data_IF_493462424637
#
_entry.id   IF_493462424637
#
_cell.length_a   1.000
_cell.length_b   1.000
_cell.length_c   1.000
_cell.angle_alpha   90.00
_cell.angle_beta   90.00
_cell.angle_gamma   90.00
#
_symmetry.space_group_name_H-M   'P 1'
#
loop_
_entity.id
_entity.type
_entity.pdbx_description
1 polymer ?
#
# COMPACT_ATOMS: atom_id res chain seq x y z
N UNK A 1 -11.09 2.27 11.86
CA UNK A 1 -10.31 2.31 10.71
C UNK A 1 -9.53 3.45 10.59
N UNK A 2 -7.94 3.10 10.11
CA UNK A 2 -7.42 3.39 9.72
C UNK A 2 -6.27 3.26 8.36
N UNK A 3 -5.61 3.82 7.86
CA UNK A 3 -4.90 3.65 7.44
C UNK A 3 -2.94 3.69 8.05
N UNK A 4 -1.87 2.50 8.07
CA UNK A 4 -0.99 2.24 8.59
C UNK A 4 -0.30 1.74 7.35
N UNK A 5 1.29 2.42 7.29
CA UNK A 5 2.20 1.75 6.34
C UNK A 5 3.28 2.57 6.71
N UNK A 6 4.82 1.66 7.12
CA UNK A 6 6.00 1.45 7.40
C UNK A 6 7.42 1.15 6.13
N UNK A 7 8.37 2.18 6.08
CA UNK A 7 9.40 1.73 4.87
C UNK A 7 10.59 1.44 5.46
N UNK A 8 10.71 0.21 5.40
CA UNK A 8 12.11 -0.21 5.84
C UNK A 8 13.24 -0.46 5.10
N UNK A 9 14.16 -0.67 5.39
CA UNK A 9 15.24 -0.83 4.63
C UNK A 9 15.47 -2.44 4.97
N UNK A 10 16.51 -2.93 3.89
CA UNK A 10 16.64 -4.48 4.03
C UNK A 10 17.13 -4.98 5.25
N UNK A 11 17.56 -4.31 6.27
CA UNK A 11 18.45 -5.07 7.53
C UNK A 11 17.16 -4.40 8.33
N UNK A 12 15.71 -4.75 7.74
CA UNK A 12 14.52 -4.06 8.79
C UNK A 12 14.56 -2.65 9.56
N UNK A 13 15.61 -2.04 9.21
CA UNK A 13 15.59 -0.72 10.08
C UNK A 13 14.18 0.22 9.54
N UNK A 14 13.65 0.87 10.49
CA UNK A 14 12.11 1.99 9.93
C UNK A 14 12.87 3.14 9.53
N UNK A 15 13.05 3.13 8.10
CA UNK A 15 13.40 4.79 7.64
C UNK A 15 12.22 5.79 7.59
N UNK A 16 10.75 5.44 7.55
CA UNK A 16 9.77 6.12 7.54
C UNK A 16 8.48 5.49 8.17
N UNK A 17 7.14 6.57 8.33
CA UNK A 17 6.05 5.20 8.58
C UNK A 17 5.53 6.64 8.86
N UNK A 18 3.97 6.23 8.17
CA UNK A 18 2.80 6.76 8.62
C UNK A 18 1.43 6.42 9.20
N UNK A 19 0.42 6.79 9.64
CA UNK A 19 -0.61 6.50 10.14
C UNK A 19 -2.19 7.58 10.23
N UNK A 20 -2.94 6.88 9.49
CA UNK A 20 -3.99 8.11 9.45
C UNK A 20 -5.59 7.42 9.67
N UNK A 21 -6.38 7.86 10.40
CA UNK A 21 -7.22 7.51 11.06
C UNK A 21 -8.77 8.25 10.20
N UNK A 22 -9.27 7.77 9.53
CA UNK A 22 -10.75 7.99 8.96
C UNK A 22 -12.25 7.52 9.30
N UNK A 23 -11.80 7.36 10.92
CA UNK A 23 -12.91 6.43 11.30
C UNK A 23 -13.55 5.30 10.99
N UNK A 24 -14.72 5.76 10.14
CA UNK A 24 -15.79 4.52 9.95
C UNK A 24 -15.29 4.64 8.35
N UNK A 25 -15.16 3.15 7.66
CA UNK A 25 -14.72 3.28 6.64
C UNK A 25 -14.63 1.21 5.73
N UNK A 26 -14.55 1.46 4.65
CA UNK A 26 -14.44 0.06 3.97
C UNK A 26 -12.60 -0.55 3.95
N UNK A 27 -12.32 -1.96 4.60
CA UNK A 27 -11.27 -2.34 4.71
C UNK A 27 -10.16 -2.36 3.32
N UNK A 28 -10.86 -2.83 2.79
CA UNK A 28 -10.25 -2.46 1.35
C UNK A 28 -9.80 -1.49 0.78
N UNK A 29 -10.73 -0.41 0.96
CA UNK A 29 -9.99 1.09 0.84
C UNK A 29 -9.04 1.91 1.54
N UNK A 30 -8.96 1.12 3.17
CA UNK A 30 -8.15 1.50 3.89
C UNK A 30 -6.26 1.04 3.33
N UNK A 31 -7.08 -0.33 3.02
CA UNK A 31 -5.51 -1.05 2.01
C UNK A 31 -4.77 -0.57 0.80
N UNK A 32 -5.67 0.31 0.16
CA UNK A 32 -5.48 0.25 -1.12
C UNK A 32 -5.03 1.89 -0.98
N UNK A 33 -5.72 2.89 -0.09
CA UNK A 33 -5.04 4.15 0.11
C UNK A 33 -3.60 3.76 1.03
N UNK A 34 -3.42 3.06 1.82
CA UNK A 34 -2.15 2.57 2.81
C UNK A 34 -1.30 2.62 1.49
N UNK A 35 -1.60 1.90 0.52
CA UNK A 35 -0.28 1.20 -0.85
C UNK A 35 -0.16 2.72 -1.52
N UNK A 36 -1.20 3.88 -2.05
CA UNK A 36 -1.03 5.08 -2.42
C UNK A 36 -0.34 5.77 -1.54
N UNK A 37 -0.77 5.72 -0.18
CA UNK A 37 0.41 6.72 0.29
C UNK A 37 2.06 6.68 0.41
N UNK A 38 2.24 5.16 1.24
CA UNK A 38 3.13 4.36 1.31
C UNK A 38 4.48 4.14 -0.46
N UNK A 39 3.43 4.37 -1.23
CA UNK A 39 4.34 4.43 -2.65
C UNK A 39 4.61 5.76 -2.84
N UNK A 40 4.04 7.26 -2.74
CA UNK A 40 3.87 8.42 -3.00
C UNK A 40 5.12 8.49 -1.67
N UNK A 41 5.15 8.54 -0.49
CA UNK A 41 5.91 8.68 0.47
C UNK A 41 7.21 7.89 0.02
N UNK A 42 7.61 6.74 -0.41
CA UNK A 42 8.46 6.02 -1.05
C UNK A 42 9.25 6.70 -1.92
N UNK A 43 8.43 7.07 -3.22
CA UNK A 43 9.18 8.22 -4.20
C UNK A 43 9.39 9.40 -3.68
N UNK A 44 8.84 10.07 -2.93
CA UNK A 44 9.08 11.42 -2.74
C UNK A 44 10.62 11.52 -1.85
N UNK A 45 10.82 10.27 -1.26
CA UNK A 45 12.07 10.10 -0.23
C UNK A 45 13.34 9.86 -1.26
N UNK A 46 12.90 9.48 -2.85
CA UNK A 46 13.88 9.25 -3.75
C UNK A 46 14.19 7.73 -3.60
N UNK A 47 13.29 6.82 -3.35
CA UNK A 47 13.71 5.26 -3.51
C UNK A 47 13.40 4.85 -4.99
N UNK A 48 13.98 3.70 -5.58
CA UNK A 48 14.18 3.72 -6.95
C UNK A 48 13.83 2.25 -7.03
N UNK A 49 13.84 1.38 -6.17
CA UNK A 49 13.50 -0.01 -5.99
C UNK A 49 12.94 -0.07 -4.51
N UNK A 50 11.59 -0.88 -4.41
CA UNK A 50 10.92 -0.74 -3.68
C UNK A 50 9.87 -1.85 -3.47
N UNK A 51 9.81 -2.84 -2.55
CA UNK A 51 8.86 -4.34 -1.94
C UNK A 51 7.62 -3.52 -1.60
N UNK A 52 6.23 -3.20 -1.98
CA UNK A 52 4.90 -3.47 -1.75
C UNK A 52 4.51 -4.56 -0.70
N UNK A 53 4.53 -4.59 0.10
CA UNK A 53 4.00 -5.70 1.31
C UNK A 53 2.74 -5.49 1.68
N UNK A 54 1.73 -6.02 1.56
CA UNK A 54 0.61 -6.05 2.44
C UNK A 54 -0.51 -7.23 2.36
N UNK A 55 -0.85 -7.73 3.52
CA UNK A 55 -1.63 -9.09 3.80
C UNK A 55 -3.22 -8.76 3.11
N UNK A 56 -3.66 -7.94 2.65
CA UNK A 56 -4.66 -8.29 1.71
C UNK A 56 -4.43 -8.76 0.28
N UNK A 57 -5.09 -10.09 0.37
CA UNK A 57 -4.86 -10.27 -0.86
C UNK A 57 -5.87 -9.78 -1.82
N UNK A 58 -6.75 -9.63 -1.27
CA UNK A 58 -7.94 -8.41 -2.26
C UNK A 58 -7.36 -7.07 -2.86
N UNK A 59 -6.65 -6.76 -2.32
CA UNK A 59 -6.19 -4.91 -2.92
C UNK A 59 -5.08 -5.42 -3.42
N UNK A 60 -4.57 -6.77 -3.50
CA UNK A 60 -3.20 -7.16 -3.97
C UNK A 60 -3.87 -7.33 -5.30
N UNK A 61 -4.83 -8.53 -5.79
CA UNK A 61 -5.40 -8.56 -7.15
C UNK A 61 -6.48 -7.67 -7.76
N UNK A 62 -6.76 -6.54 -7.30
CA UNK A 62 -7.14 -5.37 -7.76
C UNK A 62 -6.59 -4.66 -7.91
N UNK A 63 -4.88 -4.31 -7.78
CA UNK A 63 -4.24 -3.40 -8.35
C UNK A 63 -3.58 -4.12 -9.11
N UNK A 64 -3.34 -5.27 -9.63
CA UNK A 64 -2.46 -6.38 -10.27
C UNK A 64 -3.66 -6.85 -11.66
N UNK A 65 -4.32 -7.09 -11.68
CA UNK A 65 -5.58 -7.52 -12.40
C UNK A 65 -6.82 -6.37 -12.90
N UNK A 66 -6.80 -6.11 -14.01
CA UNK A 66 -7.81 -5.40 -14.84
C UNK A 66 -9.31 -5.76 -14.20
N UNK A 67 -9.69 -6.26 -12.90
CA UNK A 67 -10.62 -6.64 -12.26
C UNK A 67 -11.71 -5.47 -12.26
N UNK A 68 -13.26 -5.68 -12.82
CA UNK A 68 -14.15 -5.03 -12.83
C UNK A 68 -14.37 -4.31 -11.70
N UNK A 69 -14.52 -3.01 -11.13
CA UNK A 69 -14.59 -2.11 -10.37
C UNK A 69 -15.45 -1.73 -10.43
N UNK A 70 -16.67 -1.84 -9.64
CA UNK A 70 -18.25 -1.18 -10.24
C UNK A 70 -18.13 -0.22 -8.22
N UNK A 71 -17.01 0.33 -7.92
CA UNK A 71 -17.68 1.50 -6.79
C UNK A 71 -16.51 2.30 -7.64
N UNK A 72 -16.98 3.58 -8.26
CA UNK A 72 -15.88 4.68 -8.44
C UNK A 72 -14.80 5.36 -7.35
N UNK A 73 -15.22 5.00 -6.10
CA UNK A 73 -14.22 5.78 -5.22
C UNK A 73 -12.91 4.66 -5.20
N UNK A 74 -12.96 3.41 -5.28
CA UNK A 74 -12.63 2.43 -5.49
C UNK A 74 -11.59 2.37 -6.38
N UNK A 75 -12.23 2.42 -7.52
CA UNK A 75 -11.16 2.63 -9.00
C UNK A 75 -10.69 3.37 -9.40
N UNK A 76 -11.26 4.94 -8.46
CA UNK A 76 -10.26 5.51 -8.61
C UNK A 76 -8.62 5.78 -7.79
N UNK A 77 -8.93 5.19 -6.62
CA UNK A 77 -7.64 4.73 -5.70
C UNK A 77 -6.47 3.80 -6.34
N UNK A 78 -7.45 2.48 -6.86
CA UNK A 78 -6.51 1.22 -7.57
C UNK A 78 -6.23 2.38 -8.66
N UNK A 79 -6.78 3.15 -9.69
CA UNK A 79 -5.96 3.99 -10.88
C UNK A 79 -4.86 4.81 -10.18
N UNK A 80 -4.89 5.25 -9.30
CA UNK A 80 -3.87 6.23 -8.85
C UNK A 80 -2.43 4.75 -8.37
N UNK A 81 -2.63 3.67 -7.33
CA UNK A 81 -1.88 3.12 -7.45
C UNK A 81 -1.36 2.21 -8.67
N UNK A 82 -2.04 2.23 -9.24
CA UNK A 82 -1.31 1.71 -10.66
C UNK A 82 -0.54 2.68 -11.67
N UNK A 83 -0.63 3.86 -10.90
CA UNK A 83 0.09 5.08 -11.58
C UNK A 83 1.18 5.08 -10.98
N UNK A 84 0.94 5.11 -9.81
CA UNK A 84 2.21 5.18 -8.84
C UNK A 84 3.66 3.72 -9.33
N UNK A 85 2.78 2.18 -9.86
CA UNK A 85 3.43 1.35 -10.04
C UNK A 85 4.01 1.81 -11.58
N UNK A 86 3.72 2.31 -12.63
CA UNK A 86 4.01 2.23 -13.55
C UNK A 86 5.17 3.44 -13.81
N UNK A 87 5.60 4.11 -12.53
CA UNK A 87 6.60 5.18 -12.54
C UNK A 87 7.96 4.82 -13.20
N UNK A 88 9.08 5.53 -13.19
CA UNK A 88 10.09 4.74 -13.73
C UNK A 88 10.91 4.70 -12.19
N UNK A 89 10.63 3.83 -11.88
CA UNK A 89 10.98 2.90 -10.66
C UNK A 89 10.87 1.14 -10.28
N UNK A 90 11.35 0.83 -9.49
CA UNK A 90 10.99 -0.67 -9.90
C UNK A 90 10.32 -1.18 -8.19
N UNK A 91 9.28 -1.54 -8.30
CA UNK A 91 8.22 -1.91 -7.44
C UNK A 91 8.07 -3.35 -7.92
N UNK A 92 8.36 -4.51 -6.70
CA UNK A 92 8.13 -5.64 -6.39
C UNK A 92 6.61 -5.39 -5.16
N UNK A 93 5.31 -5.83 -5.72
CA UNK A 93 4.64 -6.15 -5.01
C UNK A 93 4.43 -7.64 -4.42
N UNK A 94 4.45 -8.05 -2.81
CA UNK A 94 4.49 -9.12 -2.67
C UNK A 94 3.52 -8.91 -0.94
N UNK A 95 2.53 -10.64 -1.29
CA UNK A 95 1.76 -10.59 -0.31
C UNK A 95 2.58 -11.28 1.04
N UNK A 96 1.97 -10.81 2.36
CA UNK A 96 2.98 -11.10 3.19
C UNK A 96 1.93 -11.89 4.24
N UNK A 97 2.28 -12.81 4.69
CA UNK A 97 1.11 -13.47 5.78
C UNK A 97 1.36 -12.43 7.25
N UNK A 98 -0.23 -12.27 7.35
CA UNK A 98 -0.37 -11.00 9.39
C UNK A 98 0.49 -11.05 9.88
N UNK A 99 0.83 -12.32 10.12
CA UNK A 99 2.35 -12.79 11.27
C UNK A 99 3.37 -12.05 11.33
N UNK A 100 3.79 -12.04 9.81
CA UNK A 100 4.89 -11.30 9.48
C UNK A 100 4.91 -9.26 9.53
N UNK A 101 3.68 -8.98 9.51
CA UNK A 101 3.47 -7.79 8.99
C UNK A 101 3.07 -7.04 10.23
N UNK A 102 3.37 -7.18 11.37
CA UNK A 102 3.10 -6.79 12.45
C UNK A 102 3.67 -5.20 12.88
N UNK A 103 4.27 -4.44 12.05
CA UNK A 103 4.54 -3.36 12.15
C UNK A 103 3.45 -2.50 11.70
N UNK A 104 2.88 -2.53 10.50
CA UNK A 104 1.69 -1.81 9.61
C UNK A 104 0.87 -2.52 10.72
N UNK A 105 0.25 -3.67 10.92
CA UNK A 105 -1.07 -4.07 11.92
C UNK A 105 -1.08 -3.06 13.14
N UNK A 106 0.52 -2.62 13.95
CA UNK A 106 0.08 -2.14 14.89
C UNK A 106 0.10 -0.64 14.41
N UNK A 107 0.19 -0.17 13.20
CA UNK A 107 0.17 1.63 12.58
C UNK A 107 -1.36 1.72 12.07
N UNK A 108 -2.14 0.52 11.70
CA UNK A 108 -3.60 0.93 11.35
C UNK A 108 -4.50 0.84 12.36
#
# INVERSE_FOLDING_TARGET
MGEGGAIRDHDDHLLSGFCVNFGVGSPILAELLAMEHGLKLAWDLGFKKVILESDCLEAMQVIRDGVLICLDNILLVVSNVRTWLSRNWMVEVKFVDRDVNKVADFMA
#
